data_IF_161665500578
#
_entry.id   IF_161665500578
#
_cell.length_a   1.000
_cell.length_b   1.000
_cell.length_c   1.000
_cell.angle_alpha   90.00
_cell.angle_beta   90.00
_cell.angle_gamma   90.00
#
_symmetry.space_group_name_H-M   'P 1'
#
loop_
_entity.id
_entity.type
_entity.pdbx_description
1 polymer ?
#
# COMPACT_ATOMS: atom_id res chain seq x y z
N UNK A 1 26.11 -16.01 7.20
CA UNK A 1 26.58 -14.99 8.05
C UNK A 1 27.00 -15.35 8.99
N UNK A 2 28.02 -15.51 9.65
CA UNK A 2 28.69 -15.94 10.92
C UNK A 2 28.78 -14.59 11.91
N UNK A 3 28.19 -14.96 12.89
CA UNK A 3 28.42 -13.66 14.15
C UNK A 3 29.42 -12.77 13.86
N UNK A 4 30.58 -13.30 13.79
CA UNK A 4 31.56 -12.48 13.72
C UNK A 4 31.86 -11.85 12.46
N UNK A 5 31.53 -12.28 11.25
CA UNK A 5 31.75 -11.90 10.02
C UNK A 5 30.71 -10.49 9.93
N UNK A 6 29.81 -10.66 10.86
CA UNK A 6 28.60 -9.38 11.01
C UNK A 6 28.95 -8.19 11.47
N UNK A 7 29.95 -8.82 12.50
CA UNK A 7 30.33 -7.56 13.30
C UNK A 7 31.61 -6.88 13.25
N UNK A 8 32.55 -7.43 12.23
CA UNK A 8 33.21 -7.16 11.29
C UNK A 8 33.07 -5.94 10.19
N UNK A 9 30.91 -6.55 9.47
CA UNK A 9 30.53 -5.49 8.71
C UNK A 9 30.36 -4.35 9.14
N UNK A 10 29.99 -4.50 10.50
CA UNK A 10 28.97 -3.39 11.46
C UNK A 10 30.52 -1.85 11.27
N UNK A 11 31.61 -2.42 11.94
CA UNK A 11 32.69 -2.01 12.07
C UNK A 11 33.47 -1.25 10.82
N UNK A 12 32.94 -1.86 10.17
CA UNK A 12 33.86 -1.08 8.72
C UNK A 12 32.74 0.02 7.92
N UNK A 13 31.23 -0.24 8.60
CA UNK A 13 30.56 0.88 8.28
C UNK A 13 30.12 1.74 9.30
N UNK A 14 31.10 2.12 10.26
CA UNK A 14 31.04 3.13 11.36
C UNK A 14 30.02 2.42 12.58
N UNK A 15 28.95 1.48 12.53
CA UNK A 15 28.19 1.06 12.92
C UNK A 15 28.89 0.32 14.71
N UNK A 16 28.44 1.12 15.61
CA UNK A 16 28.47 0.43 17.29
C UNK A 16 27.82 -0.99 16.94
N UNK A 17 28.20 -2.08 17.21
CA UNK A 17 27.63 -3.11 17.65
C UNK A 17 26.53 -3.05 18.90
N UNK A 18 26.73 -2.29 19.60
CA UNK A 18 25.50 -2.43 20.66
C UNK A 18 24.34 -1.82 20.40
N UNK A 19 24.64 -0.93 18.95
CA UNK A 19 23.60 -0.36 18.29
C UNK A 19 22.19 -1.56 17.97
N UNK A 20 22.95 -2.35 17.55
CA UNK A 20 22.54 -3.38 16.60
C UNK A 20 22.14 -4.28 17.42
N UNK A 21 22.55 -4.62 18.81
CA UNK A 21 22.09 -5.46 20.13
C UNK A 21 20.72 -4.44 19.96
N UNK A 22 21.08 -4.18 20.96
CA UNK A 22 20.03 -2.78 21.51
C UNK A 22 18.24 -2.65 20.33
N UNK A 23 18.86 -2.44 19.18
CA UNK A 23 18.13 -3.07 18.33
C UNK A 23 17.37 -4.04 18.28
N UNK A 24 17.83 -5.33 18.24
CA UNK A 24 17.49 -6.52 18.26
C UNK A 24 16.63 -6.97 20.01
N UNK A 25 17.08 -6.33 20.47
CA UNK A 25 16.82 -6.44 21.92
C UNK A 25 14.95 -5.76 21.82
N UNK A 26 15.17 -4.42 21.18
CA UNK A 26 13.57 -3.55 21.55
C UNK A 26 13.01 -4.76 20.47
N UNK A 27 13.38 -4.99 19.01
CA UNK A 27 12.29 -5.97 18.56
C UNK A 27 11.85 -6.83 18.91
N UNK A 28 12.70 -8.23 19.87
CA UNK A 28 12.48 -9.23 21.00
C UNK A 28 11.28 -8.88 21.56
N UNK A 29 11.39 -7.82 22.17
CA UNK A 29 10.91 -7.28 23.18
C UNK A 29 9.07 -6.67 22.89
N UNK A 30 9.40 -6.13 21.77
CA UNK A 30 8.21 -5.75 20.96
C UNK A 30 7.54 -7.16 20.49
N UNK A 31 8.30 -8.38 20.61
CA UNK A 31 7.58 -9.41 19.62
C UNK A 31 6.95 -10.13 21.06
N UNK A 32 7.53 -10.26 22.29
CA UNK A 32 6.76 -10.93 23.49
C UNK A 32 5.59 -9.57 24.04
N UNK A 33 5.47 -8.73 23.86
CA UNK A 33 4.48 -8.09 23.99
C UNK A 33 3.37 -8.19 22.77
N UNK A 34 3.79 -8.13 22.02
CA UNK A 34 2.43 -8.50 20.81
C UNK A 34 2.11 -9.72 21.64
N UNK A 35 3.03 -10.82 21.24
CA UNK A 35 2.00 -12.00 21.62
C UNK A 35 1.75 -12.42 23.20
N UNK A 36 2.03 -11.43 24.19
CA UNK A 36 0.94 -11.38 25.34
C UNK A 36 0.35 -10.90 25.74
N UNK A 37 0.00 -9.02 25.19
CA UNK A 37 -0.49 -8.28 25.67
C UNK A 37 -2.04 -7.84 24.47
N UNK A 38 -1.40 -8.37 23.01
CA UNK A 38 -2.15 -7.90 21.54
C UNK A 38 -2.75 -9.01 21.00
N UNK A 39 -2.22 -10.59 20.90
CA UNK A 39 -2.64 -11.70 20.14
C UNK A 39 -3.90 -11.72 20.84
N UNK A 40 -3.93 -12.05 22.42
CA UNK A 40 -5.24 -12.20 23.07
C UNK A 40 -6.40 -11.64 22.80
N UNK A 41 -6.18 -10.95 22.14
CA UNK A 41 -7.14 -9.68 21.72
C UNK A 41 -7.79 -9.76 20.89
N UNK A 42 -7.15 -10.73 19.93
CA UNK A 42 -7.69 -10.63 18.03
C UNK A 42 -8.70 -11.85 18.67
N UNK A 43 -10.03 -11.29 18.24
CA UNK A 43 -11.12 -12.08 18.35
C UNK A 43 -11.66 -12.10 16.79
N UNK A 44 -12.15 -13.46 16.39
CA UNK A 44 -12.94 -13.40 15.02
C UNK A 44 -13.94 -14.15 15.09
N UNK A 45 -15.34 -13.70 15.18
CA UNK A 45 -16.53 -14.39 14.97
C UNK A 45 -16.68 -14.88 13.47
N UNK A 46 -17.42 -16.21 13.32
CA UNK A 46 -18.11 -16.62 12.37
C UNK A 46 -18.59 -15.46 11.54
N UNK A 47 -19.78 -14.53 12.37
CA UNK A 47 -20.16 -13.51 11.76
C UNK A 47 -19.20 -12.66 11.26
N UNK A 48 -18.29 -12.50 11.36
CA UNK A 48 -17.43 -11.47 10.78
C UNK A 48 -17.10 -12.30 9.84
N UNK A 49 -15.89 -13.45 9.61
CA UNK A 49 -15.68 -14.27 8.34
C UNK A 49 -17.38 -14.54 7.47
N UNK A 50 -18.33 -14.55 7.68
CA UNK A 50 -19.69 -14.76 6.73
C UNK A 50 -20.03 -13.32 6.57
N UNK A 51 -19.77 -12.13 7.01
CA UNK A 51 -20.14 -10.83 6.61
C UNK A 51 -19.06 -10.78 5.54
N UNK A 52 -18.01 -11.14 5.89
CA UNK A 52 -16.84 -10.76 4.36
C UNK A 52 -16.81 -11.68 3.15
N UNK A 53 -17.26 -12.68 3.59
CA UNK A 53 -17.69 -13.76 1.94
C UNK A 53 -18.87 -12.77 1.69
N UNK A 54 -19.59 -12.72 2.25
CA UNK A 54 -21.33 -12.15 1.75
C UNK A 54 -20.72 -11.02 0.54
N UNK A 55 -19.78 -10.11 1.23
CA UNK A 55 -19.10 -8.70 0.66
C UNK A 55 -19.00 -9.20 -0.60
N UNK A 56 -17.49 -10.91 -1.11
CA UNK A 56 -17.13 -10.80 -1.59
C UNK A 56 -18.07 -11.76 -2.70
N UNK A 57 -19.31 -12.55 -2.14
CA UNK A 57 -20.51 -12.90 -3.39
C UNK A 57 -21.07 -11.42 -3.57
N UNK A 58 -21.33 -10.61 -3.03
CA UNK A 58 -21.95 -9.37 -3.84
C UNK A 58 -20.50 -8.55 -5.16
N UNK A 59 -19.46 -8.99 -4.95
CA UNK A 59 -18.60 -8.58 -6.09
C UNK A 59 -18.22 -9.55 -7.00
N UNK A 60 -19.19 -10.63 -7.24
CA UNK A 60 -19.02 -11.59 -8.26
C UNK A 60 -19.86 -10.76 -9.59
N UNK A 61 -18.70 -11.26 -10.63
CA UNK A 61 -19.48 -10.40 -11.71
C UNK A 61 -18.84 -9.12 -12.12
N UNK A 62 -18.34 -8.55 -11.09
CA UNK A 62 -17.96 -7.35 -11.19
C UNK A 62 -16.30 -7.08 -11.63
N UNK A 63 -16.10 -5.81 -12.67
CA UNK A 63 -15.16 -5.97 -12.88
C UNK A 63 -13.45 -5.64 -11.38
N UNK A 64 -12.82 -6.21 -11.92
CA UNK A 64 -11.50 -5.89 -10.89
C UNK A 64 -10.39 -5.28 -12.20
N UNK A 65 -9.78 -4.02 -11.22
CA UNK A 65 -8.68 -3.46 -12.24
C UNK A 65 -7.23 -4.10 -11.20
N UNK A 66 -6.07 -4.19 -11.64
CA UNK A 66 -5.03 -4.24 -11.17
C UNK A 66 -4.12 -3.10 -11.36
N UNK A 67 -4.46 -2.66 -10.89
CA UNK A 67 -3.99 -0.47 -11.21
C UNK A 67 -2.29 -0.41 -10.10
N UNK A 68 -1.46 0.78 -11.20
CA UNK A 68 -0.71 1.47 -10.62
C UNK A 68 -1.03 2.98 -11.23
N UNK A 69 -0.81 3.74 -9.87
CA UNK A 69 -0.89 4.96 -10.51
C UNK A 69 0.97 5.97 -10.34
N UNK A 70 0.44 7.26 -10.98
CA UNK A 70 1.45 7.97 -10.59
C UNK A 70 0.48 9.85 -10.77
N UNK A 71 0.83 10.19 -8.80
CA UNK A 71 -0.63 11.61 -8.63
C UNK A 71 0.84 12.52 -8.57
N UNK A 72 0.32 13.59 -9.48
CA UNK A 72 1.32 14.82 -9.36
C UNK A 72 0.50 16.04 -9.02
N UNK A 73 0.62 16.13 -7.80
CA UNK A 73 -0.34 17.69 -6.75
C UNK A 73 0.11 18.61 -7.66
N UNK A 74 -1.02 19.89 -7.26
CA UNK A 74 -0.96 20.64 -8.07
C UNK A 74 -1.51 21.62 -6.64
N UNK A 75 0.14 22.40 -6.17
CA UNK A 75 -0.72 23.17 -4.63
C UNK A 75 -0.81 24.28 -5.37
N UNK A 76 -1.02 24.98 -6.20
CA UNK A 76 -1.31 26.34 -6.62
C UNK A 76 -2.05 25.98 -8.20
N UNK A 77 -3.17 27.00 -8.04
CA UNK A 77 -4.01 27.27 -9.10
C UNK A 77 -3.15 27.38 -10.39
N UNK A 78 -1.99 28.91 -10.20
CA UNK A 78 -1.61 29.10 -11.44
C UNK A 78 -0.48 27.96 -12.21
N UNK A 79 -0.02 26.91 -11.24
CA UNK A 79 0.60 26.05 -11.68
C UNK A 79 -0.26 24.62 -12.21
N UNK A 80 -1.47 24.39 -12.70
CA UNK A 80 -2.02 23.97 -12.92
C UNK A 80 -1.64 23.12 -14.52
N UNK A 81 -1.71 23.86 -15.52
CA UNK A 81 -0.69 24.16 -16.72
C UNK A 81 0.33 23.20 -17.01
N UNK A 82 1.63 24.03 -15.85
CA UNK A 82 2.53 23.53 -16.12
C UNK A 82 2.73 21.90 -15.96
N UNK A 83 2.00 21.75 -14.28
CA UNK A 83 1.71 20.16 -14.19
C UNK A 83 1.17 19.13 -14.92
N UNK A 84 -0.17 19.71 -15.71
CA UNK A 84 -0.65 19.05 -16.98
C UNK A 84 0.27 18.66 -18.14
N UNK A 85 1.14 19.56 -18.23
CA UNK A 85 2.29 19.40 -19.55
C UNK A 85 3.22 18.40 -18.78
N UNK A 86 3.66 18.24 -17.69
CA UNK A 86 4.96 16.98 -16.79
C UNK A 86 3.84 15.74 -16.94
N UNK A 87 2.29 15.82 -16.59
CA UNK A 87 1.21 14.44 -16.84
C UNK A 87 1.55 13.87 -17.80
N UNK A 88 1.36 14.88 -18.94
CA UNK A 88 1.34 14.28 -20.28
C UNK A 88 2.93 13.73 -20.88
N UNK A 89 3.80 14.38 -20.52
CA UNK A 89 4.88 13.82 -21.04
C UNK A 89 5.37 12.39 -19.83
N UNK A 90 5.21 12.54 -18.98
CA UNK A 90 5.39 11.58 -18.18
C UNK A 90 4.21 9.88 -18.72
N UNK A 91 2.94 10.40 -19.25
CA UNK A 91 1.94 9.82 -20.02
C UNK A 91 2.58 8.94 -20.91
N UNK A 92 3.63 9.59 -21.79
CA UNK A 92 4.01 9.50 -23.04
C UNK A 92 4.75 8.18 -23.13
N UNK A 93 6.20 8.47 -22.06
CA UNK A 93 7.10 7.41 -21.55
C UNK A 93 6.53 6.45 -20.97
N UNK A 94 5.34 6.62 -20.58
CA UNK A 94 4.90 5.33 -19.57
C UNK A 94 4.62 4.34 -20.62
N UNK A 95 3.49 5.02 -21.83
CA UNK A 95 3.04 4.29 -22.86
C UNK A 95 4.16 3.62 -23.61
N UNK A 96 5.27 4.15 -24.18
CA UNK A 96 6.76 3.35 -24.87
C UNK A 96 6.46 2.48 -24.12
N UNK A 97 6.76 2.12 -22.91
CA UNK A 97 7.58 0.87 -22.33
C UNK A 97 6.36 1.21 -20.85
N UNK A 98 5.30 0.22 -20.78
CA UNK A 98 4.65 0.32 -19.47
C UNK A 98 5.76 -0.13 -18.06
N UNK A 99 6.76 -0.75 -18.88
CA UNK A 99 7.39 -1.40 -17.61
C UNK A 99 8.27 -0.92 -16.56
N UNK A 100 8.70 0.19 -17.49
CA UNK A 100 9.30 1.74 -17.03
C UNK A 100 8.54 2.42 -15.56
N UNK A 101 6.84 2.13 -15.92
CA UNK A 101 6.10 2.81 -14.97
C UNK A 101 6.37 2.98 -13.52
N UNK A 102 7.13 1.67 -13.02
CA UNK A 102 7.24 1.86 -11.47
C UNK A 102 8.67 2.73 -11.19
N UNK A 103 9.61 2.70 -12.20
CA UNK A 103 10.46 3.90 -12.06
C UNK A 103 10.12 5.33 -12.27
N UNK A 104 9.25 5.86 -12.93
CA UNK A 104 8.60 6.66 -13.04
C UNK A 104 8.15 7.38 -11.75
N UNK A 105 6.99 6.43 -11.40
CA UNK A 105 6.42 6.36 -10.25
C UNK A 105 7.18 6.90 -9.11
N UNK A 106 8.20 5.96 -8.96
CA UNK A 106 9.33 6.26 -7.50
C UNK A 106 9.87 7.86 -7.93
N UNK A 107 10.28 8.20 -9.02
CA UNK A 107 10.50 9.41 -9.13
C UNK A 107 9.77 10.69 -9.17
N UNK A 108 8.49 10.60 -9.48
CA UNK A 108 7.94 11.76 -9.93
C UNK A 108 5.82 11.79 -8.77
N UNK A 109 6.28 10.78 -8.39
CA UNK A 109 4.68 10.14 -8.06
C UNK A 109 5.21 11.05 -6.41
N UNK A 110 3.62 11.57 -6.35
CA UNK A 110 3.34 11.83 -4.52
C UNK A 110 2.26 11.55 -3.77
N UNK A 111 2.11 10.06 -4.63
CA UNK A 111 0.86 8.97 -4.14
C UNK A 111 1.53 8.45 -2.59
N UNK A 112 0.68 7.85 -1.81
CA UNK A 112 1.51 6.84 -0.86
C UNK A 112 2.23 5.72 -1.29
N UNK A 113 2.19 5.07 -2.85
CA UNK A 113 2.49 3.85 -3.47
C UNK A 113 3.55 4.32 -4.32
N UNK A 114 4.13 5.58 -4.32
CA UNK A 114 5.44 6.05 -5.24
C UNK A 114 6.43 4.75 -5.04
N UNK A 115 6.85 4.38 -4.13
CA UNK A 115 8.21 3.54 -3.59
C UNK A 115 7.81 2.66 -3.82
N UNK A 116 6.93 1.93 -4.06
CA UNK A 116 6.48 0.55 -4.34
C UNK A 116 6.02 0.50 -6.25
N UNK A 117 6.37 2.11 -6.86
CA UNK A 117 6.58 1.48 -8.10
C UNK A 117 5.11 2.22 -8.23
N UNK A 118 4.14 2.96 -7.59
CA UNK A 118 3.03 3.39 -7.95
C UNK A 118 1.78 1.97 -7.41
N UNK A 119 2.49 0.53 -6.77
CA UNK A 119 0.97 -0.28 -6.94
C UNK A 119 -0.22 0.61 -6.23
N UNK A 120 -1.31 0.41 -6.25
CA UNK A 120 -2.29 0.27 -5.74
C UNK A 120 -3.21 -1.43 -5.75
N UNK A 121 -3.00 -1.83 -6.19
CA UNK A 121 -3.14 -3.21 -6.34
C UNK A 121 -3.95 -3.72 -6.74
N UNK A 122 -5.09 -4.39 -6.77
CA UNK A 122 -6.58 -4.64 -7.46
C UNK A 122 -7.52 -3.73 -6.50
N UNK A 123 -8.37 -3.11 -7.53
CA UNK A 123 -9.30 -2.12 -7.21
C UNK A 123 -10.96 -3.46 -7.70
N UNK A 124 -11.89 -2.54 -7.40
CA UNK A 124 -13.04 -3.25 -7.70
C UNK A 124 -13.71 -2.13 -8.47
N UNK A 125 -14.28 -2.18 -9.65
CA UNK A 125 -15.42 -0.91 -10.28
C UNK A 125 -16.24 -0.64 -9.09
N UNK A 126 -16.42 0.62 -9.40
CA UNK A 126 -17.16 1.56 -8.20
C UNK A 126 -16.61 1.98 -6.89
N UNK A 127 -15.02 1.30 -6.86
CA UNK A 127 -14.65 1.83 -5.37
C UNK A 127 -13.83 2.99 -5.20
N UNK A 128 -13.50 3.37 -6.85
CA UNK A 128 -13.07 4.81 -7.51
C UNK A 128 -14.29 5.59 -7.62
N UNK A 129 -13.10 7.06 -7.67
CA UNK A 129 -14.05 8.28 -7.77
C UNK A 129 -14.34 8.05 -9.22
N UNK A 130 -15.87 7.93 -10.20
CA UNK A 130 -16.12 8.50 -11.07
C UNK A 130 -15.06 8.54 -12.39
N UNK A 131 -14.47 9.40 -12.28
CA UNK A 131 -13.17 9.67 -13.34
C UNK A 131 -12.10 9.18 -13.07
N UNK A 132 -11.97 8.53 -12.24
CA UNK A 132 -10.90 6.93 -12.22
C UNK A 132 -11.53 6.18 -12.60
N UNK A 133 -12.60 5.54 -12.46
CA UNK A 133 -13.44 4.37 -12.86
C UNK A 133 -13.61 4.10 -14.77
N UNK A 134 -14.30 5.76 -14.43
CA UNK A 134 -14.57 5.92 -16.41
C UNK A 134 -12.69 5.77 -17.20
N UNK A 135 -11.89 6.39 -16.34
CA UNK A 135 -10.30 6.22 -16.96
C UNK A 135 -10.08 4.43 -17.33
N UNK A 136 -10.22 4.00 -16.21
CA UNK A 136 -9.61 2.77 -16.13
C UNK A 136 -10.79 1.56 -16.91
N UNK A 137 -12.03 1.89 -17.30
CA UNK A 137 -12.82 1.08 -17.45
C UNK A 137 -12.80 0.88 -19.34
N UNK A 138 -12.06 2.47 -19.99
CA UNK A 138 -11.82 2.39 -21.19
C UNK A 138 -10.29 1.89 -21.71
N UNK A 139 -9.90 1.27 -20.59
CA UNK A 139 -7.93 0.56 -20.96
C UNK A 139 -8.15 -0.95 -21.03
N UNK A 140 -7.09 -1.01 -22.20
CA UNK A 140 -6.84 -2.48 -21.86
C UNK A 140 -5.60 -3.31 -20.62
N UNK A 141 -5.65 -4.15 -20.37
CA UNK A 141 -4.13 -4.52 -19.88
C UNK A 141 -2.96 -4.35 -20.17
N UNK A 142 -1.89 -3.66 -19.84
CA UNK A 142 -0.95 -3.35 -20.45
C UNK A 142 -1.09 -1.29 -20.61
N UNK A 143 -2.20 -1.26 -20.59
CA UNK A 143 -2.13 0.42 -21.16
C UNK A 143 -1.99 1.90 -20.58
N UNK A 144 -1.89 2.93 -20.39
CA UNK A 144 -1.70 3.55 -19.55
C UNK A 144 -2.80 5.03 -19.83
N UNK A 145 -3.13 5.43 -18.90
CA UNK A 145 -4.95 6.15 -19.19
C UNK A 145 -4.12 7.48 -19.46
N UNK A 146 -4.95 8.68 -20.38
CA UNK A 146 -4.57 9.80 -20.13
C UNK A 146 -4.37 10.00 -18.65
N UNK A 147 -3.90 11.59 -18.05
CA UNK A 147 -4.00 12.22 -17.17
C UNK A 147 -5.64 12.85 -16.87
N UNK A 148 -5.80 12.20 -15.81
CA UNK A 148 -7.05 12.42 -15.05
C UNK A 148 -7.42 13.48 -14.43
N UNK A 149 -7.60 14.74 -14.16
CA UNK A 149 -7.41 15.78 -13.32
C UNK A 149 -8.63 15.12 -12.02
N UNK A 150 -8.23 15.52 -10.95
CA UNK A 150 -8.77 15.27 -9.47
C UNK A 150 -8.76 16.80 -8.82
N UNK A 151 -9.58 17.01 -7.52
CA UNK A 151 -9.37 18.40 -7.19
C UNK A 151 -8.07 18.58 -6.18
N UNK A 152 -7.06 17.45 -6.43
CA UNK A 152 -5.84 18.03 -6.05
C UNK A 152 -4.46 17.85 -6.39
N UNK A 153 -4.83 17.31 -7.93
CA UNK A 153 -3.95 17.49 -8.92
C UNK A 153 -4.36 16.37 -10.20
N UNK A 154 -3.41 16.03 -10.98
CA UNK A 154 -3.15 14.68 -11.92
C UNK A 154 -2.66 13.10 -11.66
N UNK A 155 -3.60 12.71 -11.71
CA UNK A 155 -3.59 11.33 -11.58
C UNK A 155 -3.19 10.45 -12.90
N UNK A 156 -2.09 9.75 -13.38
CA UNK A 156 -2.07 8.62 -14.44
C UNK A 156 -2.11 7.44 -14.26
N UNK A 157 -2.87 6.23 -15.06
CA UNK A 157 -2.71 5.30 -14.11
C UNK A 157 -2.48 4.36 -15.23
N UNK A 158 -1.43 3.25 -15.07
CA UNK A 158 -1.29 1.90 -15.84
C UNK A 158 -2.43 0.92 -15.59
N UNK A 159 -3.15 0.04 -15.86
CA UNK A 159 -3.81 -1.07 -16.30
C UNK A 159 -2.76 -2.13 -16.48
N UNK A 160 -2.68 -2.93 -15.61
CA UNK A 160 -1.66 -3.92 -15.39
C UNK A 160 -2.40 -5.34 -15.88
N UNK A 161 -3.91 -5.57 -14.55
CA UNK A 161 -4.59 -6.59 -15.42
C UNK A 161 -6.07 -6.35 -14.99
N UNK A 162 -6.83 -6.86 -16.05
CA UNK A 162 -8.13 -6.65 -15.94
C UNK A 162 -9.04 -8.02 -15.93
N UNK A 163 -9.63 -8.37 -14.85
CA UNK A 163 -10.44 -9.41 -15.05
C UNK A 163 -12.12 -8.96 -14.44
N UNK A 164 -12.91 -10.45 -14.59
CA UNK A 164 -14.50 -10.02 -13.81
C UNK A 164 -14.17 -11.09 -12.45
N UNK A 165 -14.14 -10.75 -10.99
CA UNK A 165 -14.77 -11.31 -9.86
C UNK A 165 -15.10 -12.65 -10.18
N UNK A 166 -14.77 -13.86 -9.92
CA UNK A 166 -15.72 -14.69 -10.33
C UNK A 166 -15.51 -15.33 -8.45
N UNK A 167 -16.58 -16.08 -8.51
CA UNK A 167 -16.77 -17.27 -7.36
C UNK A 167 -15.59 -18.22 -7.20
N UNK A 168 -14.67 -18.62 -7.84
CA UNK A 168 -13.51 -19.12 -7.99
C UNK A 168 -12.27 -18.79 -7.37
N UNK A 169 -12.93 -16.83 -7.24
CA UNK A 169 -11.44 -16.15 -6.75
C UNK A 169 -12.13 -15.94 -5.33
N UNK A 170 -12.63 -16.34 -4.52
CA UNK A 170 -13.34 -16.26 -3.34
C UNK A 170 -12.62 -17.40 -2.09
N UNK A 171 -11.70 -16.79 -1.08
CA UNK A 171 -11.17 -17.92 -0.56
C UNK A 171 -12.23 -18.32 0.17
N UNK A 172 -11.33 -19.63 1.00
CA UNK A 172 -12.14 -20.50 1.54
C UNK A 172 -12.67 -19.70 3.04
N UNK A 173 -13.44 -19.89 3.55
CA UNK A 173 -13.47 -19.59 5.29
C UNK A 173 -12.25 -18.99 6.30
N UNK A 174 -11.86 -20.62 6.07
CA UNK A 174 -9.99 -20.56 7.12
C UNK A 174 -9.32 -19.44 6.24
N UNK A 175 -9.30 -19.06 5.12
CA UNK A 175 -8.34 -18.19 4.36
C UNK A 175 -8.98 -17.05 4.77
N UNK A 176 -10.11 -16.28 4.70
CA UNK A 176 -10.96 -15.35 5.35
C UNK A 176 -10.26 -15.29 6.90
N UNK A 177 -11.14 -16.41 7.41
CA UNK A 177 -10.15 -16.27 8.99
C UNK A 177 -8.93 -16.07 9.11
N UNK A 178 -8.06 -16.64 8.63
CA UNK A 178 -6.70 -16.26 9.08
C UNK A 178 -6.41 -14.77 8.66
N UNK A 179 -7.30 -14.44 7.36
CA UNK A 179 -6.94 -13.05 6.99
C UNK A 179 -7.34 -11.89 7.88
N UNK A 180 -8.17 -12.03 8.12
CA UNK A 180 -9.49 -11.30 9.50
C UNK A 180 -8.21 -11.41 10.94
N UNK A 181 -8.05 -12.28 10.98
CA UNK A 181 -7.26 -12.43 12.25
C UNK A 181 -5.89 -11.71 12.34
N UNK A 182 -5.09 -11.49 10.93
CA UNK A 182 -3.71 -10.80 11.05
C UNK A 182 -4.09 -9.61 10.79
N UNK A 183 -5.32 -9.14 10.02
CA UNK A 183 -5.43 -7.67 9.82
C UNK A 183 -5.94 -7.28 10.94
N UNK A 184 -6.51 -8.26 11.60
CA UNK A 184 -7.20 -7.64 13.71
C UNK A 184 -5.95 -7.72 14.27
N UNK A 185 -5.22 -8.44 14.34
CA UNK A 185 -3.95 -8.06 14.70
C UNK A 185 -2.64 -6.88 14.82
N UNK A 186 -2.65 -6.66 13.16
CA UNK A 186 -1.71 -5.51 12.90
C UNK A 186 -2.76 -4.46 13.48
N UNK A 187 -3.81 -3.88 13.30
CA UNK A 187 -4.80 -2.75 13.70
C UNK A 187 -4.35 -2.60 15.52
N UNK A 188 -4.58 -3.97 16.23
CA UNK A 188 -4.45 -3.71 17.36
C UNK A 188 -2.74 -3.63 17.83
N UNK A 189 -2.08 -4.21 17.46
CA UNK A 189 -0.57 -3.79 17.58
C UNK A 189 -0.25 -2.08 17.64
N UNK A 190 -1.18 -1.61 16.17
CA UNK A 190 -0.63 0.06 15.78
C UNK A 190 -1.50 0.76 16.86
N UNK A 191 -2.58 0.27 17.08
CA UNK A 191 -3.38 1.04 18.00
C UNK A 191 -2.67 0.82 19.63
N UNK A 192 -2.32 -0.26 20.35
CA UNK A 192 -1.51 -0.42 21.24
C UNK A 192 0.08 0.42 21.18
N UNK A 193 0.72 0.44 20.25
CA UNK A 193 1.69 1.34 19.94
C UNK A 193 1.00 2.71 20.36
N UNK A 194 0.31 3.30 19.40
CA UNK A 194 0.03 4.36 19.28
C UNK A 194 -0.40 5.00 21.04
N UNK A 195 -1.00 3.84 21.83
CA UNK A 195 -1.20 4.20 22.68
C UNK A 195 -0.31 4.36 23.94
N UNK A 196 0.99 3.22 23.89
CA UNK A 196 2.52 3.75 24.68
C UNK A 196 3.16 4.54 24.20
N UNK A 197 2.95 5.38 22.95
CA UNK A 197 3.22 6.61 22.79
C UNK A 197 2.69 7.65 23.55
N UNK A 198 1.39 7.88 23.61
CA UNK A 198 0.78 8.76 24.16
C UNK A 198 0.50 8.81 25.88
N UNK A 199 0.86 7.88 26.06
CA UNK A 199 1.19 7.67 28.04
C UNK A 199 2.50 7.75 28.30
N UNK A 200 3.57 7.89 27.39
CA UNK A 200 4.94 7.81 27.43
C UNK A 200 5.15 9.66 27.13
N UNK A 201 5.82 9.95 28.45
CA UNK A 201 6.40 11.30 28.53
C UNK A 201 7.70 11.92 27.59
N UNK A 202 7.13 12.17 26.39
CA UNK A 202 8.12 12.26 25.23
C UNK A 202 8.69 13.90 25.01
N UNK A 203 9.98 13.90 25.62
CA UNK A 203 10.30 15.43 25.72
C UNK A 203 11.19 14.99 24.79
N UNK A 204 10.85 16.06 23.66
CA UNK A 204 11.71 15.96 22.52
C UNK A 204 12.23 17.41 22.38
N UNK A 205 13.71 17.36 23.09
CA UNK A 205 14.57 18.64 22.80
C UNK A 205 14.65 18.22 21.76
N UNK A 206 14.95 19.24 20.57
CA UNK A 206 15.42 20.24 19.52
C UNK A 206 16.80 21.17 19.45
#
# INVERSE_FOLDING_TARGET
>A
MQPDQLIEMLKARGIKTATLIDQIKAQIAWTKVVGRKVRPQVDITERDVQAELDRMKDAIGKTQYLVSEIFLPVEKPEDDRSVRQTALKIKQQAAQDPNNFPRLARQFSRAAGAEQGGDIGWVQQGQLADAMNAALENLSAGQVSAPVRSLTGYHIYLLRNKKQFAEGDIPTEDQVYERLGLQRLERLQNQYFMDLKAASFVDIRL
#
